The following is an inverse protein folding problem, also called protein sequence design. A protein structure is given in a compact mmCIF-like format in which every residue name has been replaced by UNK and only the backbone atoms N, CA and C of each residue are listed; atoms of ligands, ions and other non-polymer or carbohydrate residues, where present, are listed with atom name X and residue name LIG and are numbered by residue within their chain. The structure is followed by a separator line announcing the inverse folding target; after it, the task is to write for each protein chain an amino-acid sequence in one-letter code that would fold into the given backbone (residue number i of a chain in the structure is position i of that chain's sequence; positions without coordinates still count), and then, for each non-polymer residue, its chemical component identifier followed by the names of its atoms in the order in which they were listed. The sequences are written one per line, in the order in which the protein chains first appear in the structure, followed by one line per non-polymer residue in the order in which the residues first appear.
data_IF_081125551967
#
_entry.id   IF_081125551967
#
_cell.length_a   1.000
_cell.length_b   1.000
_cell.length_c   1.000
_cell.angle_alpha   90.00
_cell.angle_beta   90.00
_cell.angle_gamma   90.00
#
_symmetry.space_group_name_H-M   'P 1'
#
loop_
_entity.id
_entity.type
_entity.pdbx_description
1 polymer ?
#
# COMPACT_ATOMS: atom_id res chain seq x y z
N UNK A 1 -1.09 21.03 -24.41
CA UNK A 1 0.14 20.11 -24.18
C UNK A 1 0.64 20.40 -22.79
N UNK A 2 1.05 19.15 -22.00
CA UNK A 2 1.94 19.10 -20.95
C UNK A 2 2.98 18.91 -20.91
N UNK A 3 4.29 19.48 -20.22
CA UNK A 3 5.20 18.71 -20.11
C UNK A 3 5.44 17.62 -19.73
N UNK A 4 4.56 17.56 -18.39
CA UNK A 4 4.90 16.16 -17.60
C UNK A 4 3.56 16.07 -16.86
N UNK A 5 2.96 14.44 -16.93
CA UNK A 5 1.88 14.04 -16.29
C UNK A 5 2.36 13.52 -15.45
N UNK A 6 1.63 12.89 -13.97
CA UNK A 6 2.19 12.18 -12.74
C UNK A 6 0.68 11.66 -13.03
N UNK A 7 0.63 10.09 -13.02
CA UNK A 7 -0.24 9.10 -12.55
C UNK A 7 -0.21 8.59 -11.19
N UNK A 8 -0.66 9.60 -10.49
CA UNK A 8 -0.96 8.69 -9.12
C UNK A 8 -0.39 9.66 -8.11
N UNK A 9 -1.09 10.05 -7.03
CA UNK A 9 -1.25 11.39 -5.91
C UNK A 9 -0.39 10.57 -4.53
N UNK A 10 -0.29 9.24 -4.78
CA UNK A 10 0.62 8.76 -2.98
C UNK A 10 1.61 9.23 -3.03
N UNK A 11 2.63 8.82 -2.33
CA UNK A 11 4.23 9.57 -1.93
C UNK A 11 5.08 9.93 -2.97
N UNK A 12 5.08 8.38 -4.25
CA UNK A 12 6.00 8.60 -4.98
C UNK A 12 5.56 9.94 -6.06
N UNK A 13 4.02 10.05 -6.49
CA UNK A 13 3.72 11.13 -7.32
C UNK A 13 3.43 12.08 -6.93
N UNK A 14 3.56 12.09 -5.49
CA UNK A 14 3.75 13.81 -4.68
C UNK A 14 4.59 14.62 -4.63
N UNK A 15 6.01 13.39 -4.51
CA UNK A 15 7.75 13.83 -4.59
C UNK A 15 8.32 14.26 -5.80
N UNK A 16 7.62 12.78 -6.67
CA UNK A 16 8.02 13.20 -8.22
C UNK A 16 7.15 14.86 -8.88
N UNK A 17 5.86 15.13 -8.02
CA UNK A 17 5.25 16.49 -8.22
C UNK A 17 6.46 17.60 -7.43
N UNK A 18 6.71 17.84 -6.52
CA UNK A 18 7.31 18.29 -5.64
C UNK A 18 8.60 18.85 -6.64
N UNK A 19 9.85 17.80 -7.35
CA UNK A 19 10.84 17.96 -8.01
C UNK A 19 10.90 18.25 -9.41
N UNK A 20 9.42 17.89 -9.96
CA UNK A 20 8.99 18.87 -11.24
C UNK A 20 9.00 20.17 -11.29
N UNK A 21 7.72 20.60 -9.90
CA UNK A 21 7.55 21.98 -10.42
C UNK A 21 8.54 22.69 -9.92
N UNK A 22 9.62 22.46 -9.32
CA UNK A 22 10.83 23.05 -8.68
C UNK A 22 11.76 22.84 -10.31
N UNK A 23 11.66 22.24 -11.08
CA UNK A 23 12.49 22.19 -11.97
C UNK A 23 11.81 23.32 -13.02
N UNK A 24 10.51 23.86 -12.90
CA UNK A 24 9.48 24.53 -13.46
C UNK A 24 8.56 24.09 -15.04
N UNK A 25 8.50 22.83 -14.77
CA UNK A 25 7.63 21.95 -15.72
C UNK A 25 6.39 21.97 -15.81
N UNK A 26 5.35 22.56 -14.29
CA UNK A 26 4.49 23.04 -14.31
C UNK A 26 3.74 20.90 -14.41
N UNK A 27 4.15 20.38 -13.70
CA UNK A 27 3.73 19.15 -13.46
C UNK A 27 1.95 19.10 -13.24
N UNK A 28 1.47 18.01 -14.12
CA UNK A 28 -0.17 17.95 -13.82
C UNK A 28 -0.06 16.46 -13.48
N UNK A 29 -0.67 16.32 -11.82
CA UNK A 29 -0.63 15.31 -10.70
C UNK A 29 -2.29 14.89 -11.02
N UNK A 30 -2.29 13.49 -11.82
CA UNK A 30 -3.84 13.24 -11.34
C UNK A 30 -4.07 12.19 -10.30
N UNK A 31 -5.25 12.67 -9.64
CA UNK A 31 -5.49 11.77 -8.29
C UNK A 31 -5.85 10.73 -8.56
N UNK A 32 -6.72 9.39 -9.44
CA UNK A 32 -6.83 8.50 -9.15
C UNK A 32 -8.02 8.40 -8.19
N UNK A 33 -8.34 7.24 -8.51
CA UNK A 33 -9.65 6.46 -7.53
C UNK A 33 -9.00 6.65 -6.47
N UNK A 34 -8.11 6.75 -5.23
CA UNK A 34 -7.59 7.26 -4.12
C UNK A 34 -6.84 8.06 -4.31
N UNK A 35 -7.39 9.01 -3.75
CA UNK A 35 -6.64 10.12 -4.09
C UNK A 35 -5.77 10.18 -2.56
N UNK A 36 -4.50 10.48 -2.54
CA UNK A 36 -3.25 10.39 -1.27
C UNK A 36 -2.44 8.42 -1.46
N UNK A 37 -3.44 7.91 -2.07
CA UNK A 37 -3.03 6.41 -2.07
C UNK A 37 -3.24 5.93 -0.81
N UNK A 38 -2.67 4.58 -0.51
CA UNK A 38 -2.64 3.92 0.72
C UNK A 38 -2.56 4.35 2.22
N UNK A 39 -1.94 5.55 2.14
CA UNK A 39 -1.53 6.17 3.68
C UNK A 39 -2.59 6.95 3.75
N UNK A 40 -3.89 7.35 2.97
CA UNK A 40 -4.97 8.00 3.49
C UNK A 40 -6.15 6.94 3.93
N UNK A 41 -5.73 5.68 4.19
CA UNK A 41 -6.21 4.21 5.06
C UNK A 41 -5.85 4.00 6.12
N UNK A 42 -4.79 4.36 6.10
CA UNK A 42 -3.89 3.74 7.75
C UNK A 42 -4.25 5.01 8.58
N UNK A 43 -3.65 5.06 9.56
CA UNK A 43 -3.88 5.75 10.76
C UNK A 43 -2.57 6.17 11.03
N UNK A 44 -1.71 5.75 12.31
CA UNK A 44 -0.36 6.21 12.58
C UNK A 44 0.69 6.04 11.59
N UNK A 45 1.54 6.47 11.24
CA UNK A 45 2.88 6.16 10.41
C UNK A 45 4.06 6.76 11.48
N UNK A 46 4.54 5.51 11.82
CA UNK A 46 6.16 6.05 12.61
C UNK A 46 7.34 5.78 11.91
N UNK A 47 7.40 5.22 10.52
CA UNK A 47 8.08 4.84 10.36
C UNK A 47 8.56 5.43 8.88
N UNK A 48 8.33 6.70 8.66
CA UNK A 48 8.36 8.05 7.83
C UNK A 48 9.62 8.79 8.27
N UNK A 49 10.75 9.35 7.62
CA UNK A 49 11.49 10.10 8.32
C UNK A 49 10.74 11.16 8.61
N UNK A 50 11.54 12.06 9.55
CA UNK A 50 11.50 13.53 9.83
C UNK A 50 10.30 13.40 10.46
N UNK A 51 9.86 12.90 11.35
CA UNK A 51 8.54 12.91 12.16
C UNK A 51 8.84 11.74 13.55
N UNK A 52 9.55 12.34 14.48
CA UNK A 52 9.97 11.33 15.20
C UNK A 52 8.98 10.63 16.22
N UNK A 53 8.04 11.68 16.55
CA UNK A 53 6.75 11.68 17.07
C UNK A 53 5.81 10.61 16.29
N UNK A 54 5.98 10.15 14.86
CA UNK A 54 5.13 9.95 13.70
C UNK A 54 3.87 10.77 13.52
N UNK A 55 3.31 10.47 12.51
CA UNK A 55 1.95 11.41 12.42
C UNK A 55 0.59 10.54 11.50
N UNK A 56 -0.25 11.10 11.53
CA UNK A 56 -1.49 10.47 10.86
C UNK A 56 -1.40 10.81 9.23
N UNK A 57 -1.31 8.96 8.64
CA UNK A 57 -1.24 9.00 7.25
C UNK A 57 -1.95 10.15 6.43
N UNK A 58 -3.29 10.06 6.23
CA UNK A 58 -4.13 11.68 6.26
C UNK A 58 -3.09 12.86 5.71
N UNK A 59 -2.29 13.35 7.14
CA UNK A 59 -2.26 14.41 7.36
C UNK A 59 -0.56 14.49 7.00
N UNK A 60 0.53 13.11 6.40
CA UNK A 60 1.71 12.83 6.22
C UNK A 60 1.52 13.19 4.48
N UNK A 61 0.28 12.63 3.60
CA UNK A 61 -0.33 12.78 2.48
C UNK A 61 -0.70 14.57 2.22
N UNK A 62 -1.37 15.14 2.60
CA UNK A 62 -1.86 16.44 3.25
C UNK A 62 -0.41 17.33 2.85
N UNK A 63 0.28 16.81 3.74
CA UNK A 63 1.70 17.96 3.89
C UNK A 63 2.57 17.85 2.49
N UNK A 64 2.74 16.62 2.28
CA UNK A 64 3.53 16.49 0.74
C UNK A 64 2.28 17.02 -0.58
N UNK A 65 1.04 17.28 -0.27
CA UNK A 65 0.14 18.11 -1.31
C UNK A 65 0.41 18.99 -1.73
N UNK A 66 0.12 19.42 -0.21
CA UNK A 66 0.94 21.12 -0.15
C UNK A 66 2.39 21.67 -0.72
N UNK A 67 2.86 20.86 -0.39
CA UNK A 67 4.40 21.30 -0.69
C UNK A 67 4.84 21.03 -2.46
N UNK A 68 4.30 20.04 -2.79
CA UNK A 68 3.88 20.43 -4.63
C UNK A 68 3.24 21.36 -5.56
N UNK A 69 2.19 21.50 -4.18
CA UNK A 69 1.46 22.67 -4.67
C UNK A 69 2.17 23.97 -4.78
N UNK A 70 2.97 24.32 -3.95
CA UNK A 70 3.46 25.50 -3.08
C UNK A 70 4.14 25.80 -4.54
N UNK A 71 4.96 24.56 -5.00
CA UNK A 71 6.20 24.84 -5.87
C UNK A 71 5.56 24.66 -7.32
N UNK A 72 4.23 24.89 -7.43
CA UNK A 72 4.05 25.00 -8.91
C UNK A 72 3.64 23.61 -9.61
N UNK A 73 2.89 22.64 -8.90
CA UNK A 73 1.89 21.09 -9.28
C UNK A 73 0.91 21.92 -9.31
N UNK A 74 0.42 20.98 -10.38
CA UNK A 74 -1.34 21.39 -11.01
C UNK A 74 -1.93 20.01 -10.22
N UNK A 75 -3.00 19.84 -10.02
CA UNK A 75 -3.23 18.65 -9.61
C UNK A 75 -4.73 18.92 -10.37
N UNK A 76 -5.58 17.39 -10.76
CA UNK A 76 -6.98 17.24 -11.66
C UNK A 76 -7.35 15.99 -10.97
N UNK A 77 -8.36 15.84 -9.97
CA UNK A 77 -9.58 14.85 -9.86
C UNK A 77 -9.64 14.27 -11.37
N UNK A 78 -9.48 12.93 -10.94
CA UNK A 78 -9.84 11.23 -12.18
C UNK A 78 -9.03 10.82 -12.20
N UNK A 79 -9.75 9.60 -13.10
CA UNK A 79 -8.80 8.24 -13.41
C UNK A 79 -8.38 8.14 -14.59
N UNK A 80 -7.24 8.34 -14.89
CA UNK A 80 -6.13 8.04 -16.43
C UNK A 80 -6.72 6.62 -16.89
N UNK A 81 -7.84 6.28 -17.59
CA UNK A 81 -8.54 4.88 -18.10
C UNK A 81 -8.20 4.30 -18.68
N UNK A 82 -6.94 5.35 -20.67
CA UNK A 82 -6.17 4.81 -21.25
C UNK A 82 -4.94 5.22 -21.21
N UNK A 83 -3.68 4.76 -22.14
CA UNK A 83 -2.24 5.53 -22.52
C UNK A 83 -1.83 4.94 -23.43
N UNK A 84 -1.95 6.09 -24.69
CA UNK A 84 -1.46 5.64 -26.13
C UNK A 84 0.14 6.28 -25.85
N UNK A 85 1.11 4.93 -25.79
CA UNK A 85 2.60 5.38 -25.38
C UNK A 85 3.11 4.58 -26.61
N UNK A 86 2.51 4.48 -27.67
CA UNK A 86 3.26 4.16 -29.52
C UNK A 86 4.05 5.19 -29.98
N UNK A 87 3.33 6.49 -29.53
CA UNK A 87 3.81 7.98 -30.14
C UNK A 87 4.36 8.81 -29.67
N UNK A 88 5.18 10.28 -29.72
CA UNK A 88 4.85 10.97 -29.19
C UNK A 88 4.72 12.37 -29.54
N UNK A 89 3.80 13.70 -28.46
CA UNK A 89 3.40 13.41 -27.33
C UNK A 89 2.30 12.20 -26.81
N UNK A 90 2.47 11.88 -25.93
CA UNK A 90 2.17 10.31 -25.34
C UNK A 90 0.58 11.40 -24.92
N UNK A 91 -0.14 10.44 -25.46
CA UNK A 91 -1.81 10.52 -25.28
C UNK A 91 -2.32 9.82 -23.98
N UNK A 92 -2.92 10.97 -23.15
CA UNK A 92 -3.32 9.94 -21.60
C UNK A 92 -5.31 10.47 -21.88
N UNK A 93 -6.04 9.33 -21.42
CA UNK A 93 -7.66 9.61 -21.59
C UNK A 93 -7.75 9.51 -19.59
N UNK A 94 -8.21 10.99 -19.55
CA UNK A 94 -8.71 11.14 -18.31
C UNK A 94 -9.79 11.69 -18.09
N UNK A 95 -11.08 10.57 -17.28
CA UNK A 95 -12.81 10.38 -17.42
C UNK A 95 -13.02 10.71 -18.79
N UNK A 96 -12.55 9.86 -19.84
CA UNK A 96 -12.95 9.83 -21.45
C UNK A 96 -12.34 11.38 -22.11
N UNK A 97 -12.10 12.30 -21.43
CA UNK A 97 -10.75 13.49 -22.00
C UNK A 97 -9.59 13.37 -22.50
N UNK A 98 -8.81 13.11 -23.72
CA UNK A 98 -8.04 13.05 -23.78
C UNK A 98 -6.87 14.31 -23.53
N UNK A 99 -5.71 14.08 -22.51
CA UNK A 99 -4.73 15.17 -22.50
C UNK A 99 -3.14 14.43 -23.23
N UNK A 100 -2.59 15.47 -23.58
CA UNK A 100 -1.31 15.12 -24.55
C UNK A 100 -0.06 15.61 -23.37
N UNK A 101 1.02 14.81 -23.46
CA UNK A 101 2.13 15.27 -22.92
C UNK A 101 3.27 14.92 -23.14
N UNK A 102 4.56 15.43 -22.50
CA UNK A 102 5.75 14.88 -23.29
C UNK A 102 6.51 13.73 -22.61
N UNK A 103 5.94 13.77 -21.58
CA UNK A 103 6.88 12.63 -20.67
C UNK A 103 5.39 12.42 -19.39
N UNK A 104 5.74 11.00 -19.16
CA UNK A 104 4.57 10.24 -18.09
C UNK A 104 5.52 9.38 -17.02
N UNK A 105 5.00 9.85 -15.37
CA UNK A 105 5.13 9.59 -14.70
C UNK A 105 3.88 7.95 -14.31
N UNK A 106 4.54 7.17 -14.07
CA UNK A 106 3.36 6.00 -13.39
C UNK A 106 4.18 5.99 -12.16
N UNK A 107 2.83 6.37 -11.39
CA UNK A 107 3.04 6.42 -9.99
C UNK A 107 1.61 5.89 -8.89
N UNK A 108 1.22 4.72 -9.72
CA UNK A 108 -0.25 4.79 -9.60
C UNK A 108 -0.16 3.57 -8.56
N UNK A 109 0.57 3.35 -7.83
CA UNK A 109 0.76 2.34 -6.92
C UNK A 109 0.17 0.97 -6.78
N UNK A 110 0.04 0.68 -5.60
CA UNK A 110 -0.64 -1.51 -5.71
C UNK A 110 -1.52 -1.18 -5.06
N UNK A 111 -2.92 -1.99 -4.57
CA UNK A 111 -3.95 -2.09 -3.54
C UNK A 111 -3.23 -3.33 -2.81
N UNK A 112 -3.44 -3.85 -1.83
CA UNK A 112 -3.05 -5.03 -1.11
C UNK A 112 -4.49 -5.57 -1.54
N UNK A 113 -4.47 -7.31 -1.60
CA UNK A 113 -5.23 -8.12 -2.12
C UNK A 113 -6.20 -8.59 -1.01
N UNK A 114 -7.18 -7.55 -0.35
CA UNK A 114 -7.86 -8.76 0.58
C UNK A 114 -8.58 -9.96 0.27
N UNK A 115 -8.79 -10.62 1.26
CA UNK A 115 -9.87 -11.58 1.47
C UNK A 115 -11.46 -11.71 0.32
N UNK A 116 -12.09 -10.63 0.87
CA UNK A 116 -12.97 -9.85 0.42
C UNK A 116 -14.48 -10.06 1.42
N UNK A 117 -13.89 -10.27 3.03
CA UNK A 117 -14.83 -10.64 4.10
C UNK A 117 -15.20 -9.27 4.49
N UNK A 118 -16.56 -9.45 4.67
CA UNK A 118 -17.32 -7.71 5.30
C UNK A 118 -16.59 -7.40 6.62
N UNK A 119 -16.49 -8.27 7.52
CA UNK A 119 -16.07 -8.38 8.88
C UNK A 119 -14.28 -7.89 8.66
N UNK A 120 -13.58 -8.25 7.61
CA UNK A 120 -12.27 -7.57 7.10
C UNK A 120 -12.40 -6.17 7.44
N UNK A 121 -13.08 -5.92 6.43
CA UNK A 121 -13.08 -4.22 6.25
C UNK A 121 -13.37 -3.75 7.00
N UNK A 122 -14.40 -4.11 8.14
CA UNK A 122 -15.32 -3.14 9.63
C UNK A 122 -13.47 -3.21 10.40
N UNK A 123 -13.04 -4.11 10.32
CA UNK A 123 -11.63 -4.50 11.27
C UNK A 123 -10.03 -3.86 11.12
N UNK A 124 -10.50 -3.14 10.13
CA UNK A 124 -8.86 -2.79 8.84
C UNK A 124 -8.72 -1.61 10.25
N UNK A 125 -7.25 -1.67 10.73
CA UNK A 125 -6.84 -0.81 11.41
C UNK A 125 -7.08 -0.83 13.16
N UNK A 126 -8.09 -2.00 13.65
CA UNK A 126 -8.95 -2.71 14.71
C UNK A 126 -8.12 -4.17 14.74
N UNK A 127 -7.33 -4.71 14.38
CA UNK A 127 -6.72 -6.04 14.38
C UNK A 127 -6.25 -6.51 13.16
N UNK A 128 -7.17 -6.09 12.27
CA UNK A 128 -6.88 -6.22 10.66
C UNK A 128 -5.81 -5.37 9.98
N UNK A 129 -4.22 -5.91 9.85
CA UNK A 129 -3.63 -5.00 8.48
C UNK A 129 -3.38 -5.69 7.53
N UNK A 130 -2.89 -5.34 6.73
CA UNK A 130 -2.31 -6.06 5.32
C UNK A 130 -0.51 -5.62 5.33
N UNK A 131 -0.03 -5.20 6.13
CA UNK A 131 1.64 -4.81 6.22
C UNK A 131 1.83 -4.70 7.73
N UNK A 132 2.47 -5.98 7.82
CA UNK A 132 3.37 -6.44 8.84
C UNK A 132 3.99 -5.49 9.43
N UNK A 133 5.08 -5.23 8.43
CA UNK A 133 6.34 -4.60 8.93
C UNK A 133 5.91 -3.10 9.32
N UNK A 134 4.64 -2.87 8.69
CA UNK A 134 3.90 -0.90 9.35
C UNK A 134 3.30 -1.63 10.83
N UNK A 135 2.73 -2.82 11.06
CA UNK A 135 1.50 -2.93 12.61
C UNK A 135 2.04 -3.57 12.91
N UNK A 136 3.56 -4.55 12.91
CA UNK A 136 3.70 -5.91 13.76
C UNK A 136 4.45 -5.55 15.07
N UNK A 137 5.16 -4.42 15.45
CA UNK A 137 5.51 -3.64 16.78
C UNK A 137 4.15 -3.53 17.86
N UNK A 138 2.97 -3.00 17.27
CA UNK A 138 1.21 -2.81 18.41
C UNK A 138 1.17 -4.44 18.47
N UNK A 139 1.24 -6.05 17.91
CA UNK A 139 1.00 -7.05 18.16
C UNK A 139 2.32 -7.55 19.01
N UNK A 140 3.12 -6.85 20.05
CA UNK A 140 3.92 -7.72 21.16
C UNK A 140 3.19 -8.54 22.09
N UNK A 141 3.93 -9.51 22.02
CA UNK A 141 3.09 -10.76 22.86
C UNK A 141 2.13 -11.25 22.81
N UNK A 142 1.37 -10.87 21.81
CA UNK A 142 -0.05 -11.11 21.26
C UNK A 142 0.27 -12.62 20.09
N UNK A 143 -1.00 -12.93 20.38
CA UNK A 143 -0.85 -14.56 18.73
C UNK A 143 -1.65 -14.03 17.52
N UNK A 144 -0.63 -13.78 16.50
CA UNK A 144 -1.27 -13.78 14.91
C UNK A 144 -1.61 -14.31 14.36
N UNK A 145 -2.46 -14.03 13.33
CA UNK A 145 -2.35 -15.17 11.86
C UNK A 145 -2.14 -14.56 10.85
N UNK A 146 -1.37 -15.16 9.90
CA UNK A 146 -1.15 -14.96 8.53
C UNK A 146 -1.66 -15.30 7.64
N UNK A 147 -2.44 -14.68 6.68
CA UNK A 147 -3.24 -15.27 5.64
C UNK A 147 -2.58 -15.57 4.04
N UNK A 148 -2.11 -16.67 3.73
CA UNK A 148 -1.56 -16.66 2.49
C UNK A 148 -0.49 -17.80 2.33
N UNK A 149 0.17 -18.02 1.35
CA UNK A 149 1.30 -18.88 1.69
C UNK A 149 2.45 -18.80 -0.13
N UNK A 150 2.63 -17.62 -0.35
CA UNK A 150 4.01 -17.05 -1.37
C UNK A 150 4.74 -16.64 -0.07
N UNK A 151 5.88 -16.12 -1.29
CA UNK A 151 7.08 -15.58 -0.33
C UNK A 151 6.55 -14.09 0.67
N UNK A 152 5.73 -13.67 0.15
CA UNK A 152 5.15 -12.47 0.94
C UNK A 152 4.49 -12.97 2.01
N UNK A 153 3.90 -13.85 1.83
CA UNK A 153 3.29 -14.63 3.29
C UNK A 153 4.38 -14.66 4.14
N UNK A 154 5.58 -15.52 3.59
CA UNK A 154 6.48 -16.06 4.77
C UNK A 154 7.21 -15.23 5.10
N UNK A 155 7.49 -13.99 4.25
CA UNK A 155 8.29 -13.06 4.65
C UNK A 155 7.54 -11.77 5.75
N UNK A 156 6.09 -11.75 5.94
CA UNK A 156 5.74 -11.28 6.87
C UNK A 156 5.27 -11.92 8.45
N UNK A 157 5.22 -13.58 7.88
CA UNK A 157 5.37 -14.50 9.21
C UNK A 157 6.59 -14.49 9.68
N UNK A 158 7.19 -14.65 9.29
CA UNK A 158 8.77 -14.17 9.73
C UNK A 158 9.13 -13.05 11.05
N UNK A 159 8.94 -11.98 9.90
CA UNK A 159 9.06 -10.48 10.31
C UNK A 159 8.14 -10.43 11.65
N UNK A 160 6.97 -10.81 11.44
CA UNK A 160 6.11 -10.80 12.64
C UNK A 160 6.55 -11.83 14.04
N UNK A 161 7.23 -12.96 13.81
CA UNK A 161 7.92 -13.73 15.41
C UNK A 161 9.14 -12.94 15.74
N UNK A 162 9.28 -11.41 15.49
CA UNK A 162 10.27 -11.20 16.52
C UNK A 162 9.58 -10.30 17.48
N UNK A 163 7.70 -10.50 17.32
CA UNK A 163 7.21 -9.19 18.36
C UNK A 163 6.21 -9.73 18.71
N UNK A 164 5.34 -11.36 18.16
CA UNK A 164 4.67 -12.03 18.03
C UNK A 164 5.05 -12.88 19.58
N UNK A 165 3.85 -13.78 20.20
CA UNK A 165 4.49 -14.61 20.94
C UNK A 165 4.63 -15.95 20.01
N UNK A 166 3.05 -16.06 19.23
CA UNK A 166 3.20 -17.17 17.81
C UNK A 166 2.62 -16.47 16.72
N UNK A 167 2.76 -16.97 16.16
CA UNK A 167 2.31 -16.52 14.42
C UNK A 167 1.49 -17.57 13.05
N UNK A 168 0.31 -17.91 13.43
CA UNK A 168 -0.42 -19.32 12.54
C UNK A 168 -0.65 -18.72 11.42
N UNK A 169 -0.07 -19.45 10.45
CA UNK A 169 0.17 -19.04 9.25
C UNK A 169 -1.31 -20.03 8.80
N UNK A 170 -2.21 -19.30 7.85
CA UNK A 170 -3.59 -20.13 7.36
C UNK A 170 -3.47 -20.20 5.92
N UNK A 171 -3.26 -21.80 5.34
CA UNK A 171 -3.14 -21.25 3.85
C UNK A 171 -4.37 -22.45 2.94
N UNK A 172 -4.62 -22.45 2.07
CA UNK A 172 -6.49 -22.44 1.52
C UNK A 172 -5.79 -24.04 1.11
N UNK A 173 -4.63 -24.54 0.95
CA UNK A 173 -3.80 -25.53 0.08
C UNK A 173 -2.89 -26.29 1.27
N UNK A 174 -2.62 -27.88 1.31
CA UNK A 174 -1.76 -28.43 1.61
C UNK A 174 -0.04 -28.02 1.61
N UNK A 175 0.40 -27.20 0.79
CA UNK A 175 1.13 -26.78 0.37
C UNK A 175 1.83 -25.72 0.47
N UNK A 176 2.86 -24.80 0.57
CA UNK A 176 3.01 -23.23 -0.18
C UNK A 176 3.11 -23.05 -1.49
N UNK A 177 3.63 -21.95 -1.89
CA UNK A 177 3.79 -21.76 -3.14
C UNK A 177 5.46 -20.84 -3.04
N UNK A 178 5.74 -20.53 -1.76
CA UNK A 178 6.97 -19.89 -1.44
C UNK A 178 8.03 -20.66 -2.09
N UNK A 179 8.83 -19.91 -1.97
CA UNK A 179 10.06 -20.49 -2.67
C UNK A 179 10.74 -21.27 -1.53
N UNK A 180 11.64 -22.45 -2.00
CA UNK A 180 12.12 -23.37 -1.11
C UNK A 180 13.04 -22.66 -0.08
N UNK A 181 13.81 -21.92 -0.18
CA UNK A 181 13.88 -21.17 1.27
C UNK A 181 13.49 -20.38 1.77
N UNK A 182 12.59 -19.98 1.47
CA UNK A 182 11.27 -19.39 2.60
C UNK A 182 10.81 -20.59 3.06
N UNK A 183 9.88 -21.47 2.66
CA UNK A 183 9.91 -22.59 3.36
C UNK A 183 10.42 -23.20 4.45
N UNK A 184 11.93 -23.52 3.68
CA UNK A 184 12.59 -24.30 5.18
C UNK A 184 13.08 -22.96 5.82
N UNK A 185 12.81 -21.60 6.01
CA UNK A 185 13.02 -20.64 7.33
C UNK A 185 11.68 -20.91 8.07
N UNK A 186 10.91 -20.86 7.28
CA UNK A 186 9.47 -20.13 8.19
C UNK A 186 9.53 -21.73 9.03
N UNK A 187 9.36 -23.34 8.16
CA UNK A 187 9.42 -24.42 9.42
C UNK A 187 10.61 -24.29 10.04
N UNK A 188 11.59 -23.77 9.75
CA UNK A 188 12.26 -24.33 11.07
C UNK A 188 12.21 -23.33 12.06
N UNK A 189 11.35 -22.37 11.82
CA UNK A 189 10.98 -21.29 13.35
C UNK A 189 9.59 -21.38 13.72
N UNK A 190 10.16 -21.78 15.49
CA UNK A 190 9.01 -22.58 16.72
C UNK A 190 8.26 -21.75 16.82
N UNK A 191 8.23 -20.56 16.60
CA UNK A 191 7.04 -19.66 16.49
C UNK A 191 5.76 -19.72 15.20
N UNK A 192 6.13 -20.14 14.75
CA UNK A 192 5.39 -20.32 13.46
C UNK A 192 4.55 -21.57 13.34
N UNK A 193 3.56 -21.77 13.67
CA UNK A 193 2.37 -22.62 13.21
C UNK A 193 1.55 -22.46 11.52
N UNK A 194 0.93 -23.49 11.06
CA UNK A 194 0.64 -23.80 10.07
C UNK A 194 -0.77 -24.66 10.12
N UNK A 195 -1.40 -23.72 9.62
CA UNK A 195 -3.20 -24.35 9.35
C UNK A 195 -3.41 -24.33 7.85
N UNK A 196 -3.32 -25.42 6.81
CA UNK A 196 -3.36 -25.61 6.26
C UNK A 196 -4.68 -26.21 5.75
N UNK A 197 -5.30 -26.11 4.43
CA UNK A 197 -6.50 -26.46 4.11
C UNK A 197 -7.35 -25.92 4.73
N UNK A 198 -7.03 -24.46 4.58
CA UNK A 198 -8.28 -23.43 5.52
C UNK A 198 -8.51 -22.06 4.88
N UNK A 199 -9.68 -21.79 4.74
CA UNK A 199 -9.64 -20.51 4.87
C UNK A 199 -10.53 -19.47 5.52
N UNK A 200 -10.20 -18.28 6.10
CA UNK A 200 -10.73 -17.47 6.89
C UNK A 200 -12.45 -17.44 6.55
N UNK A 201 -13.34 -17.73 6.83
CA UNK A 201 -14.72 -17.21 6.79
C UNK A 201 -14.95 -16.30 7.17
N UNK A 202 -14.61 -15.66 8.68
CA UNK A 202 -15.60 -14.43 9.32
C UNK A 202 -13.86 -14.40 10.37
N UNK A 203 -13.98 -13.09 10.82
CA UNK A 203 -12.72 -12.13 11.56
C UNK A 203 -13.74 -11.57 12.85
N UNK A 204 -13.71 -12.01 14.17
CA UNK A 204 -14.47 -11.41 15.06
C UNK A 204 -13.72 -11.16 16.02
N UNK A 205 -14.83 -9.79 16.48
CA UNK A 205 -14.06 -8.77 17.55
C UNK A 205 -13.64 -9.05 18.45
N UNK A 206 -12.54 -8.93 19.09
CA UNK A 206 -12.12 -9.42 20.53
C UNK A 206 -13.39 -8.51 21.42
N UNK A 207 -13.97 -7.07 21.57
CA UNK A 207 -14.47 -6.47 22.31
C UNK A 207 -15.45 -6.59 21.90
N UNK A 208 -16.26 -7.54 21.26
CA UNK A 208 -18.41 -7.89 20.78
C UNK A 208 -18.41 -9.35 21.83
N UNK A 209 -17.34 -9.91 22.59
CA UNK A 209 -17.96 -11.26 22.81
C UNK A 209 -18.04 -10.77 24.18
#
# INVERSE_FOLDING_TARGET
MRDLIILGSGPAGLTAGVYAARARLKPLIVDGHEPGGQLTLTTMVENFPGFPDGLMGPDLIRSMRQQAERFGAEYRPGTATAADLSRRPFRIAIDGATQECRSLIIATGASAKMLGLESERKLVGHGVSTCATCDGFFFQDQEVMVVGGGDSSMEEALFLTKFAKRVTVIHRRDKLRASKIMQDKAFANQKIAFLWDSVPEEILDVGQQ
#
